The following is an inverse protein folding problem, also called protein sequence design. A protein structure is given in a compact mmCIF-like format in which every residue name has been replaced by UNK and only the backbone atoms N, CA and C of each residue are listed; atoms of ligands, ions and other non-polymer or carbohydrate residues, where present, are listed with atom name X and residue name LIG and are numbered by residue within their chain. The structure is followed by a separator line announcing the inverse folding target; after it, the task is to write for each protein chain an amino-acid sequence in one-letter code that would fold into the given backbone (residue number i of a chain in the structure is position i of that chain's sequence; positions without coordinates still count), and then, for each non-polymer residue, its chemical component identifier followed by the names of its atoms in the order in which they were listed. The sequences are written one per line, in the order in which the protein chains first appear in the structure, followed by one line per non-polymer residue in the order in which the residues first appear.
data_IF_659195790567
#
_entry.id   IF_659195790567
#
_cell.length_a   1.000
_cell.length_b   1.000
_cell.length_c   1.000
_cell.angle_alpha   90.00
_cell.angle_beta   90.00
_cell.angle_gamma   90.00
#
_symmetry.space_group_name_H-M   'P 1'
#
loop_
_entity.id
_entity.type
_entity.pdbx_description
1 polymer ?
#
# COMPACT_ATOMS: atom_id res chain seq x y z
N UNK A 1 17.94 0.79 -14.08
CA UNK A 1 17.59 0.72 -12.84
C UNK A 1 17.42 -0.52 -12.09
N UNK A 2 16.87 -1.33 -12.48
CA UNK A 2 16.78 -3.07 -12.02
C UNK A 2 18.44 -3.17 -11.22
N UNK A 3 19.87 -3.00 -11.70
CA UNK A 3 21.14 -3.25 -10.91
C UNK A 3 21.17 -2.39 -10.19
N UNK A 4 20.53 -1.47 -10.17
CA UNK A 4 20.82 -0.22 -8.59
C UNK A 4 20.19 -0.62 -7.92
N UNK A 5 19.14 -1.02 -7.57
CA UNK A 5 18.39 -1.51 -6.59
C UNK A 5 18.98 -2.11 -6.20
N UNK A 6 19.15 -3.20 -6.74
CA UNK A 6 19.41 -4.58 -6.92
C UNK A 6 21.16 -4.44 -5.54
N UNK A 7 21.81 -3.18 -5.88
CA UNK A 7 23.52 -3.13 -5.17
C UNK A 7 22.75 -2.92 -3.65
N UNK A 8 21.86 -1.95 -3.86
CA UNK A 8 21.49 -1.02 -2.53
C UNK A 8 20.77 -2.35 -0.97
N UNK A 9 19.92 -3.02 -1.55
CA UNK A 9 19.85 -4.08 -0.82
C UNK A 9 20.44 -4.90 -0.70
N UNK A 10 21.63 -5.55 -1.29
CA UNK A 10 22.83 -6.29 -1.35
C UNK A 10 24.08 -5.34 -0.07
N UNK A 11 23.80 -4.14 -0.32
CA UNK A 11 25.08 -3.57 0.47
C UNK A 11 24.22 -3.46 2.15
N UNK A 12 23.20 -3.30 2.24
CA UNK A 12 22.87 -2.93 3.45
C UNK A 12 22.71 -4.61 3.76
N UNK A 13 22.12 -5.87 2.70
CA UNK A 13 22.80 -7.14 3.58
C UNK A 13 23.90 -7.51 4.08
N UNK A 14 25.05 -7.43 3.37
CA UNK A 14 26.21 -7.60 4.23
C UNK A 14 26.86 -6.76 5.08
N UNK A 15 26.22 -5.31 5.20
CA UNK A 15 26.34 -4.92 6.40
C UNK A 15 25.84 -5.47 7.69
N UNK A 16 24.81 -5.94 7.76
CA UNK A 16 24.48 -6.46 8.39
C UNK A 16 24.71 -7.66 9.30
N UNK A 17 25.85 -8.01 8.80
CA UNK A 17 26.54 -9.74 8.64
C UNK A 17 27.70 -9.49 9.96
N UNK A 18 28.23 -8.08 9.29
CA UNK A 18 29.48 -7.64 10.40
C UNK A 18 29.35 -6.71 11.62
N UNK A 19 28.52 -6.26 11.85
CA UNK A 19 27.98 -6.05 12.89
C UNK A 19 27.63 -6.74 14.30
N UNK A 20 27.74 -7.97 14.28
CA UNK A 20 27.53 -8.25 15.74
C UNK A 20 28.70 -8.12 16.83
N UNK A 21 28.44 -7.45 17.53
CA UNK A 21 29.22 -7.39 18.51
C UNK A 21 28.45 -7.02 19.92
N UNK A 22 28.54 -7.84 20.58
CA UNK A 22 27.55 -7.95 22.01
C UNK A 22 27.75 -6.81 22.73
N UNK A 23 27.76 -5.58 22.47
CA UNK A 23 27.23 -4.97 24.10
C UNK A 23 26.16 -5.19 24.37
N UNK A 24 26.05 -5.00 25.74
CA UNK A 24 24.91 -4.91 26.60
C UNK A 24 24.06 -3.89 26.06
N UNK A 25 22.77 -4.34 25.82
CA UNK A 25 21.92 -4.04 25.07
C UNK A 25 20.98 -2.92 26.19
N UNK A 26 21.71 -1.53 26.32
CA UNK A 26 20.70 -0.55 27.07
C UNK A 26 19.31 -0.65 27.04
N UNK A 27 18.43 -0.74 27.85
CA UNK A 27 16.79 -0.70 27.60
C UNK A 27 16.76 0.48 27.57
N UNK A 28 16.01 0.84 26.21
CA UNK A 28 15.56 2.20 25.81
C UNK A 28 13.71 2.25 25.60
N UNK A 29 13.45 2.92 26.65
CA UNK A 29 11.92 2.80 25.92
C UNK A 29 11.71 4.20 25.50
N UNK A 30 11.35 4.18 24.09
CA UNK A 30 10.81 5.69 22.68
C UNK A 30 9.77 5.06 22.55
N UNK A 31 8.99 5.86 22.37
CA UNK A 31 7.81 5.81 21.23
C UNK A 31 8.53 7.01 20.55
N UNK A 32 7.79 6.87 19.45
CA UNK A 32 7.90 8.03 18.27
C UNK A 32 6.52 7.68 17.46
N UNK A 33 6.20 9.01 17.03
CA UNK A 33 5.28 9.57 15.84
C UNK A 33 5.85 9.86 14.36
N UNK A 34 5.81 9.49 13.46
CA UNK A 34 6.24 9.93 12.00
C UNK A 34 4.82 10.21 11.22
N UNK A 35 4.40 11.12 10.29
CA UNK A 35 4.08 11.24 9.50
C UNK A 35 4.63 12.15 8.50
N UNK A 36 3.70 11.13 7.23
CA UNK A 36 4.78 12.09 5.71
C UNK A 36 3.74 11.69 4.40
N UNK A 37 4.40 11.47 3.66
CA UNK A 37 4.36 11.40 2.25
C UNK A 37 5.01 10.03 1.65
N UNK A 38 3.54 9.04 0.47
CA UNK A 38 4.41 8.01 0.41
C UNK A 38 4.14 8.09 -1.71
N UNK A 39 4.66 7.41 -2.14
CA UNK A 39 4.25 7.11 -4.13
C UNK A 39 4.23 5.82 -3.99
N UNK A 40 3.51 5.52 -4.60
CA UNK A 40 4.02 3.85 -4.92
C UNK A 40 3.33 3.66 -6.48
N UNK A 41 3.91 2.01 -7.43
CA UNK A 41 3.91 2.02 -8.04
C UNK A 41 3.77 0.10 -7.54
N UNK A 42 2.66 0.05 -8.88
CA UNK A 42 2.16 -1.32 -8.63
C UNK A 42 2.77 -2.65 -10.09
N UNK A 43 2.47 -3.66 -9.69
CA UNK A 43 2.69 -4.72 -11.17
C UNK A 43 1.46 -4.91 -11.43
N UNK A 44 1.17 -5.38 -12.28
CA UNK A 44 -0.01 -6.11 -13.47
C UNK A 44 -0.75 -6.86 -12.72
N UNK A 45 -2.05 -7.07 -12.23
CA UNK A 45 -2.60 -8.34 -11.64
C UNK A 45 -3.41 -8.58 -12.76
N UNK A 46 -4.19 -9.85 -12.33
CA UNK A 46 -5.46 -10.36 -12.63
C UNK A 46 -6.66 -9.92 -11.98
N UNK A 47 -7.46 -9.82 -12.17
CA UNK A 47 -8.92 -9.12 -11.30
C UNK A 47 -9.41 -10.02 -11.60
N UNK A 48 -10.37 -10.44 -10.91
CA UNK A 48 -11.41 -11.92 -10.90
C UNK A 48 -12.57 -10.88 -10.41
N UNK A 49 -13.71 -10.62 -10.98
CA UNK A 49 -15.05 -10.23 -10.49
C UNK A 49 -16.08 -11.32 -10.78
N UNK A 50 -17.00 -11.31 -9.83
CA UNK A 50 -18.12 -12.85 -9.60
C UNK A 50 -19.29 -11.91 -8.37
N UNK A 51 -20.28 -12.64 -9.28
CA UNK A 51 -21.45 -12.38 -8.45
C UNK A 51 -22.63 -13.42 -9.43
N UNK A 52 -23.09 -14.52 -8.48
CA UNK A 52 -23.67 -15.64 -8.89
C UNK A 52 -25.39 -15.46 -8.06
N UNK A 53 -25.37 -13.97 -7.61
CA UNK A 53 -26.55 -14.16 -6.67
C UNK A 53 -27.84 -13.97 -7.54
N UNK A 54 -27.37 -13.26 -8.84
CA UNK A 54 -28.40 -13.10 -9.74
C UNK A 54 -29.33 -11.71 -8.81
N UNK A 55 -28.77 -11.10 -8.24
CA UNK A 55 -30.20 -10.10 -7.06
C UNK A 55 -30.46 -9.28 -8.53
N UNK A 56 -32.03 -8.63 -8.19
CA UNK A 56 -32.38 -7.15 -9.35
C UNK A 56 -31.93 -6.34 -8.74
N UNK A 57 -31.07 -5.35 -9.42
CA UNK A 57 -30.46 -4.02 -9.16
C UNK A 57 -32.18 -3.52 -9.84
N UNK A 58 -32.45 -2.65 -9.28
CA UNK A 58 -34.01 -1.34 -9.06
C UNK A 58 -33.63 -0.23 -10.18
N UNK A 59 -31.83 0.36 -9.70
CA UNK A 59 -31.15 1.50 -10.61
C UNK A 59 -31.28 1.63 -11.61
N UNK A 60 -30.66 0.11 -12.53
CA UNK A 60 -30.46 -0.79 -13.59
C UNK A 60 -31.60 -1.39 -14.20
N UNK A 61 -32.46 -1.51 -13.20
CA UNK A 61 -33.64 -2.71 -13.69
C UNK A 61 -33.30 -4.15 -14.65
N UNK A 62 -32.04 -4.29 -14.13
CA UNK A 62 -30.90 -5.88 -14.42
C UNK A 62 -30.66 -6.82 -12.83
N UNK A 63 -30.95 -8.03 -13.59
CA UNK A 63 -30.26 -8.65 -12.84
C UNK A 63 -28.67 -9.09 -13.14
N UNK A 64 -27.88 -8.43 -12.10
CA UNK A 64 -26.63 -9.11 -12.59
C UNK A 64 -25.79 -10.24 -12.26
N UNK A 65 -25.10 -11.19 -13.13
CA UNK A 65 -24.88 -12.72 -12.86
C UNK A 65 -23.62 -12.52 -13.70
N UNK A 66 -22.71 -12.44 -13.25
CA UNK A 66 -21.01 -12.44 -13.68
C UNK A 66 -19.92 -13.19 -12.78
N UNK A 67 -19.21 -13.81 -13.66
CA UNK A 67 -18.02 -14.38 -13.38
C UNK A 67 -16.78 -14.02 -14.54
N UNK A 68 -16.14 -13.41 -14.12
CA UNK A 68 -15.33 -13.19 -15.54
C UNK A 68 -13.81 -12.40 -14.91
N UNK A 69 -12.76 -12.50 -15.07
CA UNK A 69 -11.03 -12.50 -15.12
C UNK A 69 -11.05 -11.27 -15.93
N UNK A 70 -10.30 -10.35 -16.05
CA UNK A 70 -10.09 -9.08 -16.52
C UNK A 70 -7.99 -9.43 -16.30
N UNK A 71 -6.99 -10.08 -17.62
CA UNK A 71 -6.17 -9.91 -17.01
C UNK A 71 -5.35 -9.04 -17.70
N UNK A 72 -3.89 -9.71 -16.76
CA UNK A 72 -2.96 -8.47 -16.42
C UNK A 72 -3.43 -7.07 -16.67
N UNK A 73 -4.42 -6.10 -15.72
CA UNK A 73 -4.83 -5.13 -15.83
C UNK A 73 -3.27 -4.60 -15.41
N UNK A 74 -3.32 -3.21 -15.86
CA UNK A 74 -2.24 -2.52 -15.44
C UNK A 74 -3.29 -1.43 -14.35
N UNK A 75 -2.39 -0.87 -13.22
CA UNK A 75 -3.35 0.13 -12.18
C UNK A 75 -1.96 1.12 -11.95
N UNK A 76 -2.28 1.81 -11.53
CA UNK A 76 -1.36 3.45 -11.49
C UNK A 76 -1.75 3.98 -9.83
N UNK A 77 -0.98 4.62 -9.40
CA UNK A 77 -1.50 5.56 -8.42
C UNK A 77 -2.29 7.22 -8.81
N UNK A 78 -2.59 7.83 -7.84
CA UNK A 78 -2.77 8.99 -8.38
C UNK A 78 -1.70 9.87 -7.37
N UNK A 79 -1.14 10.61 -8.07
CA UNK A 79 -0.37 11.86 -7.46
C UNK A 79 -0.91 13.08 -7.37
N UNK A 80 -2.10 13.23 -6.70
CA UNK A 80 -2.26 14.63 -6.66
C UNK A 80 -1.48 15.86 -5.83
N UNK A 81 -0.64 16.24 -6.40
CA UNK A 81 0.61 17.12 -5.85
C UNK A 81 0.53 18.24 -6.94
N UNK A 82 -0.19 19.37 -6.81
CA UNK A 82 -0.17 20.45 -7.96
C UNK A 82 0.64 21.58 -7.14
N UNK A 83 1.33 20.74 -6.56
CA UNK A 83 2.61 22.21 -5.88
C UNK A 83 2.37 22.13 -3.75
N UNK A 84 3.63 22.84 -3.37
CA UNK A 84 3.57 23.16 -2.41
C UNK A 84 2.34 23.90 -1.61
N UNK A 85 1.45 24.21 -2.05
CA UNK A 85 -0.10 24.44 -1.52
C UNK A 85 -0.52 23.44 -0.75
N UNK A 86 -0.52 22.21 -1.71
CA UNK A 86 -1.04 21.27 -1.04
C UNK A 86 -0.11 20.34 0.14
N UNK A 87 0.72 20.70 0.45
CA UNK A 87 1.79 20.39 1.45
C UNK A 87 1.36 20.97 2.71
N UNK A 88 1.16 22.50 2.37
CA UNK A 88 0.68 23.51 3.75
C UNK A 88 -0.92 23.07 4.23
N UNK A 89 -1.48 22.75 3.13
CA UNK A 89 -2.98 22.71 3.24
C UNK A 89 -3.36 20.74 4.26
N UNK A 90 -1.95 20.32 3.60
CA UNK A 90 -1.98 19.09 4.40
C UNK A 90 -2.99 17.93 3.71
N UNK A 91 -3.87 18.59 2.54
CA UNK A 91 -4.53 17.63 1.50
C UNK A 91 -3.87 16.79 1.08
N UNK A 92 -2.29 16.48 0.84
CA UNK A 92 -1.72 15.15 0.42
C UNK A 92 -2.93 14.23 0.32
N UNK A 93 -3.75 13.76 -0.89
CA UNK A 93 -4.49 12.39 -0.65
C UNK A 93 -3.75 10.90 -0.71
N UNK A 94 -2.58 11.20 -0.33
CA UNK A 94 -1.46 10.03 -0.53
C UNK A 94 -0.75 9.99 1.03
N UNK A 95 -1.20 9.74 2.30
CA UNK A 95 -0.35 10.13 3.70
C UNK A 95 0.07 8.90 4.24
N UNK A 96 1.41 8.52 5.01
CA UNK A 96 1.35 7.64 5.81
C UNK A 96 1.38 8.26 7.24
N UNK A 97 1.43 6.82 7.94
CA UNK A 97 1.27 7.49 9.68
C UNK A 97 2.01 6.05 10.24
N UNK A 98 3.28 6.53 11.74
CA UNK A 98 3.78 5.35 12.00
C UNK A 98 3.77 5.73 13.66
N UNK A 99 3.51 4.55 14.12
CA UNK A 99 3.54 4.76 15.90
C UNK A 99 4.77 3.64 15.91
N UNK A 100 5.79 3.91 16.65
CA UNK A 100 6.59 3.00 17.01
C UNK A 100 7.29 3.01 18.59
N UNK A 101 7.62 1.58 19.05
CA UNK A 101 7.72 1.37 20.06
C UNK A 101 9.29 0.96 20.06
N UNK A 102 10.70 1.62 20.25
CA UNK A 102 11.65 0.90 20.71
C UNK A 102 11.95 0.44 22.38
N UNK A 103 11.63 -0.95 22.09
CA UNK A 103 12.06 -1.78 23.48
C UNK A 103 14.07 -1.73 24.00
N UNK A 104 14.66 -1.25 22.77
CA UNK A 104 16.25 -1.47 23.50
C UNK A 104 16.58 -0.11 22.02
N UNK A 105 18.01 0.14 22.39
CA UNK A 105 18.12 1.20 21.29
C UNK A 105 18.37 0.59 19.87
N UNK A 106 18.04 -0.41 19.65
CA UNK A 106 18.40 -0.61 17.91
C UNK A 106 17.05 -1.49 17.65
N UNK A 107 15.88 -1.79 18.36
CA UNK A 107 15.13 -2.75 17.85
C UNK A 107 13.48 -2.20 18.52
N UNK A 108 12.55 -2.33 17.65
CA UNK A 108 11.37 -1.55 17.95
C UNK A 108 10.10 -2.93 17.63
N UNK A 109 9.36 -2.45 18.02
CA UNK A 109 7.80 -2.48 16.55
C UNK A 109 7.22 -1.26 16.12
N UNK A 110 6.74 -1.58 15.24
CA UNK A 110 6.29 -0.39 14.32
C UNK A 110 5.01 -0.50 13.89
N UNK A 111 3.57 0.48 13.95
CA UNK A 111 2.67 0.29 13.55
C UNK A 111 2.27 1.28 11.99
N UNK A 112 1.97 0.46 11.07
CA UNK A 112 1.83 1.76 10.13
C UNK A 112 0.56 1.53 9.34
N UNK A 113 0.19 2.94 9.14
CA UNK A 113 -0.68 3.21 8.11
C UNK A 113 -0.36 3.75 7.13
N UNK A 114 -0.86 3.52 5.35
CA UNK A 114 -0.22 4.15 4.52
C UNK A 114 -1.66 3.83 3.43
N UNK A 115 -1.68 5.19 3.45
CA UNK A 115 -3.02 5.77 2.48
C UNK A 115 -2.29 5.80 1.16
N UNK A 116 -2.68 4.53 -0.17
CA UNK A 116 -2.36 4.72 -1.18
C UNK A 116 -3.62 4.53 -1.98
N UNK A 117 -3.30 4.38 -3.21
CA UNK A 117 -4.51 4.83 -4.41
C UNK A 117 -3.84 3.83 -5.20
N UNK A 118 -4.90 2.93 -5.39
CA UNK A 118 -4.92 1.85 -6.70
C UNK A 118 -5.95 2.50 -7.78
N UNK A 119 -5.82 2.41 -8.61
CA UNK A 119 -6.49 2.91 -10.28
C UNK A 119 -6.20 1.78 -10.82
N UNK A 120 -6.69 1.51 -11.80
CA UNK A 120 -6.87 0.56 -12.63
C UNK A 120 -7.06 1.22 -13.47
N UNK A 121 -6.21 1.42 -14.69
CA UNK A 121 -6.01 2.57 -15.69
C UNK A 121 -7.05 2.17 -16.56
N UNK A 122 -7.99 3.61 -16.71
CA UNK A 122 -9.44 3.62 -17.79
C UNK A 122 -8.24 3.15 -19.58
N UNK A 123 -9.42 3.07 -20.30
CA UNK A 123 -8.94 2.77 -21.78
C UNK A 123 -7.82 1.72 -21.51
N UNK A 124 -7.48 0.86 -20.96
CA UNK A 124 -6.06 0.06 -21.54
C UNK A 124 -6.99 -1.01 -22.42
N UNK A 125 -6.33 -1.54 -23.20
CA UNK A 125 -6.75 -2.96 -23.69
C UNK A 125 -6.40 -4.02 -23.02
N UNK A 126 -7.20 -4.73 -22.40
CA UNK A 126 -7.01 -6.18 -21.69
C UNK A 126 -7.95 -7.01 -22.07
N UNK A 127 -7.49 -8.32 -22.34
CA UNK A 127 -8.20 -9.69 -22.48
C UNK A 127 -9.19 -9.76 -21.01
N UNK A 128 -10.06 -10.30 -21.50
CA UNK A 128 -10.85 -10.45 -20.19
C UNK A 128 -11.94 -12.12 -20.83
N UNK A 129 -11.76 -12.95 -19.69
CA UNK A 129 -12.38 -14.48 -20.14
C UNK A 129 -13.40 -14.36 -19.06
N UNK A 130 -14.57 -15.26 -19.52
CA UNK A 130 -15.63 -15.57 -18.46
C UNK A 130 -17.53 -15.45 -19.21
N UNK A 131 -18.07 -15.02 -17.87
CA UNK A 131 -19.36 -14.85 -18.64
C UNK A 131 -20.06 -13.95 -17.74
N UNK A 132 -21.48 -12.84 -19.08
CA UNK A 132 -21.85 -11.99 -18.33
C UNK A 132 -23.01 -12.28 -18.93
N UNK A 133 -24.17 -12.90 -17.88
CA UNK A 133 -25.35 -13.34 -18.10
C UNK A 133 -25.72 -14.40 -18.72
N UNK A 134 -25.12 -15.23 -18.28
CA UNK A 134 -24.33 -16.84 -18.84
C UNK A 134 -24.39 -16.82 -20.51
N UNK A 135 -23.49 -15.04 -21.11
CA UNK A 135 -23.01 -15.16 -21.92
C UNK A 135 -21.85 -15.47 -22.27
N UNK A 136 -21.06 -16.64 -22.25
CA UNK A 136 -19.52 -16.69 -22.75
C UNK A 136 -18.29 -15.71 -22.99
N UNK A 137 -17.89 -15.16 -22.74
CA UNK A 137 -16.69 -14.09 -23.03
C UNK A 137 -15.09 -14.45 -23.42
N UNK A 138 -14.60 -14.30 -24.26
CA UNK A 138 -13.53 -15.16 -24.15
C UNK A 138 -12.43 -13.71 -25.51
N UNK A 139 -12.06 -13.02 -25.13
CA UNK A 139 -11.52 -11.98 -25.71
C UNK A 139 -10.63 -10.38 -25.11
N UNK A 140 -10.30 -9.90 -25.97
CA UNK A 140 -9.81 -8.59 -25.76
C UNK A 140 -10.31 -7.58 -25.98
N UNK A 141 -10.92 -6.68 -25.01
CA UNK A 141 -11.97 -5.07 -24.96
C UNK A 141 -10.64 -4.32 -24.26
N UNK A 142 -11.20 -3.23 -24.24
CA UNK A 142 -11.08 -1.85 -23.87
C UNK A 142 -12.21 -1.39 -22.66
N UNK A 143 -11.24 -1.16 -21.55
CA UNK A 143 -11.54 -1.20 -20.12
C UNK A 143 -12.40 0.76 -20.37
N UNK A 144 -13.34 0.53 -20.73
CA UNK A 144 -14.33 1.54 -21.10
C UNK A 144 -15.16 2.17 -19.61
N UNK A 145 -14.65 3.17 -18.67
CA UNK A 145 -14.94 3.48 -17.77
C UNK A 145 -16.20 3.45 -17.38
N UNK A 146 -17.05 4.23 -18.78
CA UNK A 146 -18.65 4.34 -18.39
C UNK A 146 -19.10 3.32 -19.34
N UNK A 147 -18.94 2.14 -20.06
CA UNK A 147 -19.62 1.43 -20.11
C UNK A 147 -19.78 -0.29 -19.95
N UNK A 148 -18.28 -0.30 -19.26
CA UNK A 148 -17.87 -1.70 -19.24
C UNK A 148 -17.32 -1.84 -17.96
N UNK A 149 -15.74 -1.21 -16.90
CA UNK A 149 -15.20 -1.44 -16.16
C UNK A 149 -14.34 0.05 -15.62
N UNK A 150 -14.26 0.43 -14.68
CA UNK A 150 -13.90 1.58 -13.55
C UNK A 150 -13.68 1.01 -12.69
N UNK A 151 -12.22 0.92 -11.83
CA UNK A 151 -12.02 0.05 -10.79
C UNK A 151 -10.91 0.50 -9.87
N UNK A 152 -11.20 1.62 -8.85
CA UNK A 152 -10.37 2.07 -7.77
C UNK A 152 -10.80 1.46 -6.20
N UNK A 153 -9.57 1.73 -5.26
CA UNK A 153 -9.56 1.79 -4.20
C UNK A 153 -9.13 3.39 -4.08
N UNK A 154 -10.41 4.26 -4.33
CA UNK A 154 -9.71 5.72 -4.58
C UNK A 154 -10.02 6.54 -2.90
N UNK A 155 -10.98 5.68 -1.76
CA UNK A 155 -10.61 6.73 -0.86
C UNK A 155 -9.62 5.85 -0.25
N UNK A 156 -8.40 5.23 -0.78
CA UNK A 156 -7.31 4.40 -0.15
C UNK A 156 -7.50 2.95 -0.43
N UNK A 157 -6.23 2.38 -0.83
CA UNK A 157 -6.00 0.99 -1.13
C UNK A 157 -5.80 0.82 0.67
N UNK A 158 -5.16 1.32 1.18
CA UNK A 158 -5.21 1.05 2.85
C UNK A 158 -4.68 -0.15 3.51
N UNK A 159 -2.87 -0.03 3.65
CA UNK A 159 -2.23 -0.96 4.12
C UNK A 159 -2.45 -0.56 5.77
N UNK A 160 -2.66 -1.54 6.31
CA UNK A 160 -2.49 -1.31 7.79
C UNK A 160 -1.14 -2.11 8.23
N UNK A 161 -0.25 -2.27 8.36
CA UNK A 161 1.22 -2.81 8.99
C UNK A 161 1.23 -2.81 10.44
N UNK A 162 1.82 -4.33 11.07
CA UNK A 162 2.51 -4.19 12.34
C UNK A 162 4.02 -4.84 11.63
N UNK A 163 4.93 -4.23 12.14
CA UNK A 163 6.69 -4.41 11.83
C UNK A 163 7.40 -5.21 12.39
N UNK A 164 8.33 -5.33 12.90
CA UNK A 164 9.54 -5.57 13.71
C UNK A 164 10.36 -4.58 13.09
N UNK A 165 11.06 -3.88 14.15
CA UNK A 165 11.81 -3.10 13.30
C UNK A 165 13.39 -2.94 13.67
N UNK A 166 14.37 -3.06 13.52
CA UNK A 166 15.59 -2.94 13.80
C UNK A 166 16.21 -1.84 12.33
N UNK A 167 17.14 -1.33 13.85
CA UNK A 167 17.97 -0.19 12.97
C UNK A 167 19.55 -0.67 13.38
N UNK A 168 21.10 0.28 12.68
CA UNK A 168 22.16 0.11 12.20
C UNK A 168 22.68 1.93 12.65
N UNK A 169 23.16 1.98 13.34
CA UNK A 169 23.85 3.54 14.04
C UNK A 169 24.76 3.68 12.58
N UNK A 170 24.58 4.77 11.28
CA UNK A 170 25.81 4.96 10.82
C UNK A 170 26.56 5.69 11.24
N UNK A 171 26.17 6.53 11.33
CA UNK A 171 26.84 8.01 11.92
C UNK A 171 26.20 8.55 13.02
N UNK A 172 26.75 8.86 14.34
CA UNK A 172 26.47 9.77 15.74
C UNK A 172 27.42 10.23 16.02
N UNK A 173 27.67 11.90 15.60
CA UNK A 173 28.63 12.45 15.93
C UNK A 173 28.31 13.38 17.22
N UNK A 174 27.36 13.48 17.97
CA UNK A 174 26.55 14.09 19.04
C UNK A 174 25.63 13.15 19.17
N UNK A 175 24.98 13.63 20.49
CA UNK A 175 23.37 13.45 21.60
C UNK A 175 22.28 14.13 20.49
N UNK A 176 22.85 15.55 19.23
CA UNK A 176 21.74 16.14 18.98
C UNK A 176 21.58 15.45 17.28
N UNK A 177 22.20 14.49 17.24
CA UNK A 177 22.46 13.94 15.47
C UNK A 177 22.74 12.70 15.55
N UNK A 178 21.84 11.69 14.77
CA UNK A 178 22.22 10.15 14.77
C UNK A 178 21.59 9.97 13.37
N UNK A 179 22.32 9.29 12.52
CA UNK A 179 21.73 8.76 11.24
C UNK A 179 22.11 7.16 11.40
N UNK A 180 21.25 6.71 10.69
CA UNK A 180 20.75 5.24 11.27
C UNK A 180 20.29 4.80 9.67
N UNK A 181 20.81 3.24 9.50
CA UNK A 181 20.09 2.52 8.30
C UNK A 181 18.56 1.82 9.30
N UNK A 182 17.25 1.96 8.72
CA UNK A 182 16.31 0.76 9.34
C UNK A 182 15.78 -0.28 8.54
N UNK A 183 15.73 -1.33 8.84
CA UNK A 183 14.48 -2.64 8.22
C UNK A 183 13.58 -3.20 9.07
N UNK A 184 12.40 -2.88 8.13
CA UNK A 184 10.98 -3.14 8.98
C UNK A 184 10.62 -4.41 8.25
N UNK A 185 10.23 -5.59 8.26
CA UNK A 185 10.02 -6.44 7.64
C UNK A 185 8.29 -6.02 8.84
N UNK A 186 7.46 -6.82 7.79
CA UNK A 186 6.26 -6.64 8.55
C UNK A 186 5.05 -7.55 7.85
N UNK A 187 3.05 -7.31 8.50
CA UNK A 187 2.58 -7.95 7.64
C UNK A 187 1.14 -7.38 8.38
N UNK A 188 0.22 -7.48 8.07
CA UNK A 188 -1.01 -7.10 8.06
C UNK A 188 -2.24 -7.09 7.58
N UNK A 189 -3.07 -6.12 7.84
CA UNK A 189 -4.29 -6.20 6.79
C UNK A 189 -4.48 -5.08 5.47
N UNK A 190 -5.31 -5.69 4.35
CA UNK A 190 -5.96 -4.61 3.55
C UNK A 190 -7.21 -3.89 3.55
N UNK A 191 -7.69 -2.91 3.88
CA UNK A 191 -8.65 -2.13 4.34
C UNK A 191 -9.19 -1.35 3.39
N UNK A 192 -9.57 -1.14 1.75
CA UNK A 192 -10.33 -0.59 0.91
C UNK A 192 -11.77 0.32 1.20
N UNK A 193 -12.07 1.08 0.15
CA UNK A 193 -13.28 0.94 0.23
C UNK A 193 -13.14 1.77 -1.96
N UNK A 194 -13.68 0.49 -2.01
CA UNK A 194 -13.76 0.37 -3.52
C UNK A 194 -14.91 1.22 -4.04
N UNK A 195 -14.92 1.63 -5.32
CA UNK A 195 -14.81 2.46 -6.04
C UNK A 195 -15.24 2.05 -7.55
N UNK A 196 -16.35 1.21 -8.12
CA UNK A 196 -16.48 0.72 -9.05
C UNK A 196 -17.66 0.90 -9.95
N UNK A 197 -17.15 1.07 -11.35
CA UNK A 197 -18.13 1.05 -12.47
C UNK A 197 -18.04 -0.74 -13.31
N UNK A 198 -19.27 -1.14 -12.96
CA UNK A 198 -19.47 -1.90 -14.20
C UNK A 198 -20.68 -2.34 -15.10
N UNK A 199 -20.19 -2.52 -16.01
CA UNK A 199 -21.51 -2.47 -17.21
C UNK A 199 -22.36 -1.20 -17.30
N UNK A 200 -21.85 -0.16 -16.67
CA UNK A 200 -22.42 1.58 -16.56
C UNK A 200 -23.21 1.35 -14.98
N UNK A 201 -23.07 0.60 -14.55
CA UNK A 201 -23.50 1.02 -13.13
C UNK A 201 -22.57 1.01 -12.18
N UNK A 202 -22.64 2.64 -11.48
CA UNK A 202 -21.83 2.67 -10.47
C UNK A 202 -22.17 2.44 -9.30
N UNK A 203 -21.04 1.25 -7.99
CA UNK A 203 -21.45 2.13 -6.84
C UNK A 203 -19.92 2.46 -5.92
N UNK A 204 -19.90 3.20 -5.06
CA UNK A 204 -18.80 3.63 -4.49
C UNK A 204 -19.15 2.34 -2.58
N UNK A 205 -18.46 1.85 -2.56
CA UNK A 205 -18.64 0.68 -1.88
C UNK A 205 -18.07 1.32 -0.33
N UNK A 206 -18.57 0.32 0.78
CA UNK A 206 -18.19 1.16 2.26
C UNK A 206 -16.64 0.34 2.31
N UNK A 207 -16.03 0.40 3.99
CA UNK A 207 -14.66 0.22 4.22
C UNK A 207 -14.76 -0.70 5.08
N UNK A 208 -13.82 -2.08 4.62
CA UNK A 208 -14.02 -3.41 5.02
C UNK A 208 -12.54 -3.57 4.71
N UNK A 209 -12.13 -5.03 5.74
CA UNK A 209 -11.21 -5.89 5.42
C UNK A 209 -11.55 -6.47 4.58
N UNK A 210 -9.96 -6.52 3.20
CA UNK A 210 -10.43 -6.96 2.10
C UNK A 210 -9.63 -7.95 1.98
N UNK A 211 -8.62 -8.35 3.03
CA UNK A 211 -7.35 -9.03 2.68
C UNK A 211 -5.91 -9.25 3.21
N UNK A 212 -5.03 -9.40 3.02
CA UNK A 212 -3.82 -9.28 3.75
C UNK A 212 -2.75 -8.37 2.54
N UNK A 213 -1.78 -8.54 3.76
CA UNK A 213 -0.09 -8.22 2.55
C UNK A 213 0.81 -8.17 3.75
N UNK A 214 1.87 -8.68 2.96
CA UNK A 214 3.23 -8.55 3.65
C UNK A 214 4.37 -8.26 2.99
N UNK A 215 5.47 -7.52 3.81
CA UNK A 215 6.39 -6.99 3.04
C UNK A 215 7.53 -6.33 4.24
N UNK A 216 8.60 -5.46 3.26
CA UNK A 216 9.48 -5.11 4.26
C UNK A 216 10.18 -3.35 3.39
N UNK A 217 10.09 -2.98 4.51
CA UNK A 217 10.46 -1.23 4.33
C UNK A 217 11.57 -0.99 5.12
N UNK A 218 12.64 -0.27 3.83
CA UNK A 218 14.08 -0.31 4.70
C UNK A 218 14.46 1.13 4.06
N UNK A 219 15.50 1.67 4.33
CA UNK A 219 15.99 3.14 4.58
C UNK A 219 16.66 3.69 5.42
N UNK A 220 16.96 5.13 5.63
CA UNK A 220 17.49 5.94 6.38
C UNK A 220 16.54 6.61 7.39
N UNK A 221 17.16 6.12 8.72
CA UNK A 221 16.67 7.35 9.55
C UNK A 221 17.37 8.47 10.47
N UNK A 222 17.49 9.80 10.27
CA UNK A 222 17.85 10.69 10.84
C UNK A 222 16.97 10.97 12.24
N UNK A 223 18.11 11.59 13.41
CA UNK A 223 17.68 11.76 14.75
C UNK A 223 18.25 13.17 15.06
N UNK A 224 17.15 14.65 14.93
CA UNK A 224 17.86 15.36 15.25
C UNK A 224 17.01 16.07 16.26
N UNK A 225 17.90 17.27 17.01
CA UNK A 225 17.10 18.30 17.87
C UNK A 225 16.71 17.90 19.44
N UNK A 226 17.62 16.41 19.24
CA UNK A 226 16.80 15.53 20.41
C UNK A 226 15.49 15.07 20.26
N UNK A 227 14.62 15.48 19.86
CA UNK A 227 13.29 14.59 19.32
C UNK A 227 12.72 14.59 17.80
N UNK A 228 13.40 15.57 16.86
CA UNK A 228 13.28 15.19 15.75
C UNK A 228 13.23 13.79 15.19
N UNK A 229 12.81 13.42 14.18
CA UNK A 229 13.09 12.32 13.36
C UNK A 229 12.61 11.99 12.29
N UNK A 230 13.52 11.94 10.95
CA UNK A 230 12.72 12.06 9.57
C UNK A 230 13.26 10.56 9.34
N UNK A 231 12.37 10.28 8.41
CA UNK A 231 12.93 8.93 7.38
C UNK A 231 12.67 8.96 5.72
N UNK A 232 13.39 8.28 4.92
CA UNK A 232 13.45 8.31 3.93
C UNK A 232 13.42 6.78 3.66
N UNK A 233 12.32 5.74 3.19
CA UNK A 233 12.73 4.91 2.98
C UNK A 233 11.70 3.93 1.57
N UNK A 234 12.29 2.87 1.27
CA UNK A 234 11.69 2.50 0.27
C UNK A 234 11.02 1.16 0.81
N UNK A 235 9.44 0.41 0.34
CA UNK A 235 9.14 -0.54 1.18
C UNK A 235 8.44 -1.45 -0.33
N UNK A 236 8.85 -2.99 -0.46
CA UNK A 236 8.22 -3.61 -1.46
C UNK A 236 7.05 -4.37 -0.72
N UNK A 237 6.49 -4.43 -1.07
CA UNK A 237 5.20 -5.48 -0.47
C UNK A 237 4.16 -6.27 -1.75
N UNK A 238 4.03 -7.63 -1.31
CA UNK A 238 2.69 -8.37 -1.58
C UNK A 238 1.30 -8.18 -1.22
N UNK A 239 0.33 -7.57 -1.80
CA UNK A 239 -1.01 -7.84 -1.07
C UNK A 239 -2.00 -8.83 -1.69
N UNK A 240 -2.54 -9.20 -1.41
CA UNK A 240 -3.92 -10.18 -1.64
C UNK A 240 -5.33 -9.80 -0.93
N UNK A 241 -5.89 -9.10 -1.77
CA UNK A 241 -7.35 -8.22 -1.90
C UNK A 241 -8.09 -9.49 -2.31
N UNK A 242 -9.00 -10.37 -0.83
CA UNK A 242 -9.64 -11.63 -1.34
C UNK A 242 -10.96 -11.14 -2.13
N UNK A 243 -11.55 -9.96 -1.15
CA UNK A 243 -12.96 -9.75 -1.04
C UNK A 243 -13.37 -8.21 -0.76
N UNK A 244 -12.97 -7.70 -2.21
CA UNK A 244 -13.39 -6.26 -2.50
C UNK A 244 -14.40 -6.26 -2.92
N UNK A 245 -15.32 -5.17 -2.01
CA UNK A 245 -16.89 -5.14 -2.40
C UNK A 245 -16.98 -4.52 -3.78
N UNK A 246 -18.02 -4.87 -4.60
CA UNK A 246 -18.44 -4.54 -6.26
C UNK A 246 -20.03 -4.47 -6.14
N UNK A 247 -20.49 -4.74 -7.59
CA UNK A 247 -21.82 -4.76 -7.46
C UNK A 247 -22.51 -5.72 -6.48
N UNK A 248 -24.17 -5.77 -6.66
CA UNK A 248 -24.43 -6.97 -5.71
C UNK A 248 -24.65 -7.20 -4.35
N UNK A 249 -25.06 -5.52 -3.79
CA UNK A 249 -25.81 -5.11 -2.73
C UNK A 249 -24.73 -5.94 -1.52
N UNK A 250 -23.42 -6.56 -1.47
CA UNK A 250 -22.60 -7.19 -0.87
C UNK A 250 -22.45 -8.30 -1.57
N UNK A 251 -22.85 -9.19 -2.34
CA UNK A 251 -22.93 -9.87 -2.76
C UNK A 251 -21.25 -10.46 -3.93
N UNK A 252 -22.12 -9.35 -5.02
CA UNK A 252 -20.85 -9.20 -5.66
C UNK A 252 -19.28 -8.74 -5.25
N UNK A 253 -18.30 -9.87 -5.62
CA UNK A 253 -16.39 -9.60 -5.09
C UNK A 253 -15.88 -9.23 -6.12
N UNK A 254 -14.63 -8.60 -5.93
CA UNK A 254 -13.50 -9.22 -7.08
C UNK A 254 -12.34 -9.39 -5.66
N UNK A 255 -11.30 -10.20 -6.91
CA UNK A 255 -10.05 -10.70 -5.86
C UNK A 255 -9.49 -10.53 -6.82
N UNK A 256 -8.41 -9.67 -6.25
CA UNK A 256 -6.41 -9.22 -6.84
C UNK A 256 -5.46 -9.40 -5.81
N UNK A 257 -4.25 -9.61 -7.13
CA UNK A 257 -3.14 -9.79 -6.34
C UNK A 257 -1.66 -9.20 -6.60
N UNK A 258 -1.47 -7.87 -6.17
CA UNK A 258 0.08 -7.53 -7.00
C UNK A 258 1.05 -7.13 -6.09
N UNK A 259 2.54 -7.19 -6.53
CA UNK A 259 3.34 -6.61 -6.00
C UNK A 259 3.45 -4.84 -5.65
N UNK A 260 3.56 -4.23 -4.94
CA UNK A 260 3.47 -2.71 -4.55
C UNK A 260 4.75 -2.40 -4.53
N UNK A 261 5.67 -1.63 -4.62
CA UNK A 261 6.89 -0.75 -4.42
C UNK A 261 6.24 0.36 -4.04
N UNK A 262 6.95 0.97 -2.95
CA UNK A 262 6.87 2.15 -2.05
C UNK A 262 7.65 3.13 -1.61
N UNK A 263 8.26 4.70 -2.01
CA UNK A 263 8.86 5.85 -1.53
C UNK A 263 8.33 6.76 -0.98
N UNK A 264 8.73 6.28 0.54
CA UNK A 264 8.08 7.12 1.57
C UNK A 264 8.99 8.05 2.60
N UNK A 265 8.55 9.21 2.33
CA UNK A 265 9.03 10.90 3.18
C UNK A 265 8.22 10.79 4.20
N UNK A 266 9.16 10.70 5.83
CA UNK A 266 8.44 10.80 7.01
C UNK A 266 8.96 11.61 7.85
N UNK A 267 8.10 12.68 8.68
CA UNK A 267 8.70 13.41 9.77
C UNK A 267 7.99 13.30 10.96
N UNK A 268 8.63 13.45 11.77
CA UNK A 268 7.99 13.61 13.60
C UNK A 268 8.79 13.65 14.66
N UNK A 269 8.15 12.81 15.68
CA UNK A 269 8.65 12.92 16.83
C UNK A 269 9.34 12.09 17.86
N UNK A 270 10.13 11.77 18.57
CA UNK A 270 10.49 10.48 19.49
C UNK A 270 10.33 11.25 20.90
N UNK A 271 10.03 10.64 21.46
CA UNK A 271 9.29 10.88 23.22
C UNK A 271 9.79 9.70 23.84
N UNK A 272 10.92 9.87 25.11
CA UNK A 272 11.32 9.26 26.06
C UNK A 272 12.69 8.91 26.32
N UNK A 273 12.93 8.25 27.09
CA UNK A 273 14.81 8.44 27.98
C UNK A 273 15.51 6.62 27.21
#
# INVERSE_FOLDING_TARGET
MKKLFLCCVLLCGVTALLAQTDSLKKKKKQFYFLWGYTRAWYSTSDIHFKDLSNDYHPETGRHNYYDFTVHNAKAHDRPDFDGIKDVINITIPQFVGRVGYYFNENEGVEMNYDHTKYIVTDYQKARVTGQFNNNPFNGDTILDPNSFLHFEHSDGANFWMGNYLRKWNLFNPNENFKLSCVVKPGAGIVFPRTDVTLFGERLNNKWHVAGWIVGVESGIRMEFLKYGVFEFTGKGSYADYITCLVLGKGNGKARHQFFTGQLTATLGVKIGK
#
